data_IF_936755295096
#
_entry.id   IF_936755295096
#
_cell.length_a   1.000
_cell.length_b   1.000
_cell.length_c   1.000
_cell.angle_alpha   90.00
_cell.angle_beta   90.00
_cell.angle_gamma   90.00
#
_symmetry.space_group_name_H-M   'P 1'
#
loop_
_entity.id
_entity.type
_entity.pdbx_description
1 polymer ?
#
# COMPACT_ATOMS: atom_id res chain seq x y z
N UNK A 1 -15.15 -16.21 -14.50
CA UNK A 1 -14.46 -17.90 -13.50
C UNK A 1 -13.40 -16.47 -13.43
N UNK A 2 -13.62 -16.27 -11.90
CA UNK A 2 -12.17 -16.23 -11.08
C UNK A 2 -10.99 -16.81 -11.24
N UNK A 3 -9.75 -16.47 -11.86
CA UNK A 3 -8.62 -17.02 -12.03
C UNK A 3 -8.22 -17.29 -10.67
N UNK A 4 -8.15 -18.98 -10.16
CA UNK A 4 -7.37 -18.89 -8.88
C UNK A 4 -5.96 -19.57 -9.30
N UNK A 5 -4.97 -18.48 -8.55
CA UNK A 5 -3.72 -18.80 -8.63
C UNK A 5 -3.00 -20.22 -7.98
N UNK A 6 -3.82 -20.69 -7.24
CA UNK A 6 -3.53 -22.07 -6.18
C UNK A 6 -2.82 -22.73 -6.81
N UNK A 7 -1.57 -23.18 -6.69
CA UNK A 7 -0.98 -24.30 -7.45
C UNK A 7 0.08 -23.98 -8.50
N UNK A 8 0.05 -22.24 -8.79
CA UNK A 8 0.97 -21.58 -9.48
C UNK A 8 2.56 -21.55 -8.94
N UNK A 9 3.60 -21.96 -9.55
CA UNK A 9 5.36 -21.93 -8.36
C UNK A 9 5.37 -20.51 -8.86
N UNK A 10 5.97 -19.86 -7.86
CA UNK A 10 6.61 -17.97 -7.82
C UNK A 10 7.85 -18.92 -8.35
N UNK A 11 8.39 -18.23 -9.19
CA UNK A 11 10.29 -18.26 -9.01
C UNK A 11 10.93 -18.34 -8.02
N UNK A 12 12.28 -19.15 -8.23
CA UNK A 12 12.82 -18.96 -6.12
C UNK A 12 13.79 -17.91 -6.82
N UNK A 13 13.78 -17.11 -7.52
CA UNK A 13 14.55 -16.12 -7.82
C UNK A 13 13.73 -14.74 -7.26
N UNK A 14 14.22 -13.93 -6.31
CA UNK A 14 13.58 -12.34 -5.84
C UNK A 14 13.94 -11.44 -6.79
N UNK A 15 15.26 -11.10 -7.11
CA UNK A 15 15.82 -9.99 -7.53
C UNK A 15 16.01 -9.71 -8.94
N UNK A 16 15.49 -8.44 -9.73
CA UNK A 16 15.69 -7.94 -11.29
C UNK A 16 17.22 -8.80 -11.47
N UNK A 17 17.30 -9.07 -13.25
CA UNK A 17 18.31 -9.10 -14.39
C UNK A 17 18.77 -8.05 -14.20
N UNK A 18 19.35 -7.54 -13.69
CA UNK A 18 20.17 -5.86 -13.61
C UNK A 18 18.90 -4.66 -13.48
N UNK A 19 19.31 -3.06 -14.17
CA UNK A 19 18.32 -2.06 -13.31
C UNK A 19 17.42 -2.35 -14.14
N UNK A 20 16.07 -1.81 -14.02
CA UNK A 20 15.31 -1.30 -14.75
C UNK A 20 15.30 0.06 -15.34
N UNK A 21 15.20 0.32 -16.49
CA UNK A 21 15.53 1.12 -17.24
C UNK A 21 13.76 1.62 -17.28
N UNK A 22 14.26 3.43 -16.86
CA UNK A 22 13.05 4.49 -17.00
C UNK A 22 12.59 4.42 -18.14
N UNK A 23 11.80 4.25 -19.25
CA UNK A 23 11.43 4.17 -20.77
C UNK A 23 9.77 4.41 -20.25
N UNK A 24 9.06 5.14 -21.69
CA UNK A 24 8.13 5.76 -22.32
C UNK A 24 8.52 4.40 -22.91
N UNK A 25 6.95 3.88 -23.21
CA UNK A 25 6.34 2.76 -23.57
C UNK A 25 5.77 3.47 -24.76
N UNK A 26 5.86 3.59 -25.81
CA UNK A 26 5.20 3.27 -27.48
C UNK A 26 3.32 2.30 -27.02
N UNK A 27 2.38 3.09 -27.44
CA UNK A 27 1.13 2.46 -27.44
C UNK A 27 1.24 1.28 -27.80
N UNK A 28 1.94 0.95 -28.85
CA UNK A 28 2.14 -0.93 -29.12
C UNK A 28 3.04 -1.79 -28.70
N UNK A 29 3.68 -1.16 -27.82
CA UNK A 29 4.59 -1.94 -26.56
C UNK A 29 3.46 -2.44 -25.55
N UNK A 30 2.98 -1.41 -25.47
CA UNK A 30 1.90 -1.87 -24.21
C UNK A 30 0.84 -2.41 -24.66
N UNK A 31 0.42 -2.96 -25.84
CA UNK A 31 -0.56 -3.52 -26.75
C UNK A 31 -0.18 -4.82 -26.51
N UNK A 32 1.31 -5.17 -26.92
CA UNK A 32 2.07 -6.40 -27.35
C UNK A 32 2.12 -7.02 -25.40
N UNK A 33 2.23 -5.94 -24.62
CA UNK A 33 2.22 -6.89 -23.28
C UNK A 33 0.88 -7.00 -23.03
N UNK A 34 -0.25 -6.09 -23.43
CA UNK A 34 -1.55 -6.34 -22.62
C UNK A 34 -2.00 -8.23 -23.08
N UNK A 35 -1.52 -8.33 -24.56
CA UNK A 35 -1.57 -9.41 -25.50
C UNK A 35 -1.49 -11.03 -24.57
N UNK A 36 -0.69 -10.40 -23.85
CA UNK A 36 -0.02 -11.63 -22.83
C UNK A 36 -0.61 -12.20 -22.18
N UNK A 37 -1.88 -11.26 -21.52
CA UNK A 37 -2.98 -11.46 -20.38
C UNK A 37 -4.28 -11.91 -21.01
N UNK A 38 -4.85 -12.66 -20.37
CA UNK A 38 -6.01 -13.33 -20.60
C UNK A 38 -7.00 -12.04 -21.00
N UNK A 39 -7.34 -11.79 -22.23
CA UNK A 39 -7.94 -10.46 -22.37
C UNK A 39 -8.20 -10.40 -23.74
N UNK A 40 -8.90 -10.78 -24.71
CA UNK A 40 -9.45 -10.62 -25.74
C UNK A 40 -9.35 -9.71 -26.63
N UNK A 41 -8.52 -9.33 -27.58
CA UNK A 41 -9.10 -8.24 -28.48
C UNK A 41 -8.54 -6.57 -27.96
N UNK A 42 -7.13 -6.95 -27.14
CA UNK A 42 -6.81 -5.44 -26.39
C UNK A 42 -6.59 -4.61 -27.28
N UNK A 43 -7.11 -3.33 -26.34
CA UNK A 43 -7.17 -2.10 -27.34
C UNK A 43 -6.79 -0.55 -26.08
N UNK A 44 -6.45 -0.08 -26.52
CA UNK A 44 -6.27 1.36 -26.03
C UNK A 44 -4.61 1.44 -25.53
N UNK A 45 -4.28 1.59 -24.32
CA UNK A 45 -2.74 1.67 -23.64
C UNK A 45 -2.28 3.31 -23.49
N UNK A 46 -3.51 4.03 -23.56
CA UNK A 46 -3.25 5.00 -22.74
C UNK A 46 -2.58 5.54 -21.02
N UNK A 47 -1.81 6.25 -20.81
CA UNK A 47 -1.21 6.51 -19.89
C UNK A 47 -1.91 6.42 -18.73
N UNK A 48 -2.85 6.37 -17.94
CA UNK A 48 -3.54 6.39 -16.39
C UNK A 48 -3.09 7.81 -15.93
N UNK A 49 -3.69 8.59 -16.25
CA UNK A 49 -3.85 10.20 -16.24
C UNK A 49 -3.47 10.44 -14.58
N UNK A 50 -3.43 9.65 -13.41
CA UNK A 50 -3.60 9.61 -12.54
C UNK A 50 -2.31 8.86 -12.11
N UNK A 51 -0.47 9.16 -12.09
CA UNK A 51 0.08 8.54 -11.60
C UNK A 51 0.28 8.56 -10.18
N UNK A 52 0.07 7.21 -9.76
CA UNK A 52 0.32 6.80 -8.31
C UNK A 52 1.86 7.15 -7.98
N UNK A 53 2.02 7.67 -6.60
CA UNK A 53 3.60 8.03 -6.20
C UNK A 53 4.95 6.74 -6.42
N UNK A 54 4.36 5.55 -7.05
CA UNK A 54 4.85 4.31 -7.04
C UNK A 54 4.98 3.54 -8.47
N UNK A 55 3.99 3.45 -8.45
CA UNK A 55 3.77 2.71 -10.29
C UNK A 55 3.99 3.64 -11.00
N UNK A 56 5.01 4.11 -12.01
CA UNK A 56 4.67 5.23 -12.31
C UNK A 56 4.49 4.57 -13.98
N UNK A 57 4.43 3.37 -14.37
CA UNK A 57 3.75 3.08 -15.54
C UNK A 57 2.14 2.55 -15.75
N UNK A 58 1.28 2.98 -15.49
CA UNK A 58 -0.11 2.39 -15.26
C UNK A 58 -0.63 2.66 -16.82
N UNK A 59 -1.26 1.90 -17.18
CA UNK A 59 -1.95 1.60 -18.75
C UNK A 59 -3.65 1.21 -18.38
N UNK A 60 -4.05 2.09 -19.25
CA UNK A 60 -5.82 1.43 -19.70
C UNK A 60 -5.85 0.47 -20.35
N UNK A 61 -6.60 -0.66 -20.33
CA UNK A 61 -6.34 -1.66 -21.96
C UNK A 61 -8.02 -2.14 -21.60
N UNK A 62 -8.44 -1.43 -22.99
CA UNK A 62 -10.04 -2.02 -23.35
C UNK A 62 -9.76 -3.36 -23.59
N UNK A 63 -10.37 -4.63 -23.39
CA UNK A 63 -10.87 -5.70 -24.05
C UNK A 63 -11.99 -6.01 -23.69
N UNK A 64 -11.95 -8.04 -24.38
CA UNK A 64 -13.35 -8.44 -24.16
C UNK A 64 -12.82 -9.75 -23.29
N UNK A 65 -13.68 -10.32 -22.33
CA UNK A 65 -13.34 -11.23 -21.55
C UNK A 65 -14.85 -11.88 -20.95
N UNK A 66 -15.07 -12.89 -21.14
CA UNK A 66 -16.17 -13.47 -20.87
C UNK A 66 -16.98 -13.75 -21.80
N UNK A 67 -17.13 -12.26 -23.22
CA UNK A 67 -18.31 -12.17 -23.69
C UNK A 67 -18.70 -10.66 -23.86
N UNK A 68 -17.74 -10.23 -22.51
CA UNK A 68 -18.72 -8.42 -22.21
C UNK A 68 -16.76 -7.91 -22.44
N UNK A 69 -17.17 -6.27 -23.02
CA UNK A 69 -16.53 -5.40 -22.72
C UNK A 69 -16.08 -4.78 -21.34
N UNK A 70 -14.68 -4.72 -21.02
CA UNK A 70 -14.59 -4.30 -19.85
C UNK A 70 -13.12 -3.55 -19.85
N UNK A 71 -12.52 -2.54 -19.11
CA UNK A 71 -11.43 -2.12 -18.84
C UNK A 71 -10.68 -3.12 -17.83
N UNK A 72 -9.45 -2.57 -18.18
CA UNK A 72 -8.35 -3.09 -16.88
C UNK A 72 -7.19 -2.20 -16.92
N UNK A 73 -6.44 -2.20 -15.70
CA UNK A 73 -5.08 -1.63 -15.48
C UNK A 73 -4.02 -2.49 -15.56
N UNK A 74 -2.97 -2.51 -16.81
CA UNK A 74 -1.79 -2.94 -16.78
C UNK A 74 -0.94 -2.28 -16.13
N UNK A 75 -0.11 -3.02 -15.12
CA UNK A 75 1.08 -2.00 -14.62
C UNK A 75 2.28 -2.90 -14.15
N UNK A 76 3.44 -1.98 -15.01
CA UNK A 76 4.94 -2.29 -14.37
C UNK A 76 5.31 -2.16 -12.84
N UNK A 77 5.19 -3.31 -12.46
CA UNK A 77 5.93 -2.92 -10.90
C UNK A 77 7.22 -2.28 -10.67
N UNK A 78 7.09 -1.41 -9.58
CA UNK A 78 8.31 -0.24 -9.94
C UNK A 78 9.49 -0.98 -8.96
N UNK A 79 10.41 -2.06 -9.72
CA UNK A 79 11.75 -2.68 -8.86
C UNK A 79 12.30 -1.30 -8.52
N UNK A 80 12.63 -0.15 -8.78
CA UNK A 80 13.31 0.88 -7.93
C UNK A 80 12.99 0.75 -6.69
N UNK A 81 11.71 0.49 -6.12
CA UNK A 81 11.08 0.30 -4.74
C UNK A 81 10.88 -0.62 -4.08
N UNK A 82 10.10 -1.97 -4.94
CA UNK A 82 9.70 -3.58 -5.07
C UNK A 82 10.95 -3.85 -5.62
N UNK A 83 12.38 -4.10 -5.19
CA UNK A 83 13.38 -5.09 -5.28
C UNK A 83 13.07 -6.18 -5.27
N UNK A 84 11.69 -6.59 -4.87
CA UNK A 84 11.59 -8.19 -4.83
C UNK A 84 10.06 -8.15 -5.27
N UNK A 85 10.19 -8.06 -6.47
CA UNK A 85 8.39 -7.83 -7.14
C UNK A 85 7.42 -9.16 -7.08
N UNK A 86 8.19 -10.29 -7.10
CA UNK A 86 7.23 -11.61 -6.69
C UNK A 86 6.87 -11.64 -5.41
N UNK A 87 7.29 -10.86 -4.31
CA UNK A 87 6.37 -10.64 -2.84
C UNK A 87 5.57 -10.20 -3.14
N UNK A 88 5.45 -9.07 -3.35
CA UNK A 88 4.35 -8.04 -3.80
C UNK A 88 3.26 -9.07 -4.93
N UNK A 89 3.49 -9.69 -6.13
CA UNK A 89 2.44 -10.91 -6.35
C UNK A 89 1.91 -11.62 -5.88
N UNK A 90 3.28 -12.40 -4.67
CA UNK A 90 2.72 -13.65 -4.13
C UNK A 90 2.03 -12.97 -2.66
N UNK A 91 2.40 -11.89 -2.18
CA UNK A 91 0.88 -11.18 -1.30
C UNK A 91 -0.66 -10.55 -1.76
N UNK A 92 -0.28 -10.11 -2.94
CA UNK A 92 -1.36 -9.85 -3.72
C UNK A 92 -2.41 -10.81 -4.16
N UNK A 93 -2.09 -11.93 -4.69
CA UNK A 93 -2.79 -13.51 -4.76
C UNK A 93 -2.91 -13.90 -3.54
N UNK A 94 -2.43 -13.72 -2.52
CA UNK A 94 -3.06 -14.40 -1.34
C UNK A 94 -3.88 -13.80 -0.81
N UNK A 95 -3.96 -12.32 -0.81
CA UNK A 95 -4.96 -11.23 -0.13
C UNK A 95 -6.53 -10.93 -0.73
N UNK A 96 -6.31 -11.55 -2.47
CA UNK A 96 -7.39 -11.46 -2.89
C UNK A 96 -8.34 -12.63 -3.34
N UNK A 97 -7.32 -13.72 -2.71
CA UNK A 97 -7.53 -14.97 -2.77
C UNK A 97 -8.38 -15.35 -1.74
N UNK A 98 -7.80 -14.12 0.00
CA UNK A 98 -8.33 -14.34 1.12
C UNK A 98 -9.86 -14.01 1.36
N UNK A 99 -9.88 -12.07 0.20
CA UNK A 99 -11.19 -11.90 0.31
C UNK A 99 -12.19 -12.51 -0.11
N UNK A 100 -11.94 -12.85 -1.38
CA UNK A 100 -13.06 -13.68 -2.44
C UNK A 100 -13.26 -14.80 -1.66
N UNK A 101 -12.78 -15.92 -0.61
CA UNK A 101 -13.21 -16.68 0.10
C UNK A 101 -14.03 -16.51 1.14
N UNK A 102 -13.53 -15.16 1.90
CA UNK A 102 -14.72 -14.73 3.18
C UNK A 102 -15.95 -14.07 2.29
N UNK A 103 -16.02 -13.28 1.26
CA UNK A 103 -16.77 -13.11 0.68
C UNK A 103 -18.08 -14.01 0.21
N UNK A 104 -17.53 -15.26 -0.27
CA UNK A 104 -18.15 -16.22 -0.53
C UNK A 104 -18.96 -16.91 0.91
N UNK A 105 -18.20 -17.13 1.84
CA UNK A 105 -19.13 -17.74 3.10
C UNK A 105 -19.82 -16.40 3.62
N UNK A 106 -19.71 -15.25 3.15
CA UNK A 106 -20.05 -14.02 4.60
C UNK A 106 -20.78 -13.18 3.21
N UNK A 107 -22.48 -13.85 3.41
CA UNK A 107 -23.39 -13.01 2.21
C UNK A 107 -23.38 -11.74 2.76
N UNK A 108 -23.62 -10.97 4.49
CA UNK A 108 -23.46 -9.97 4.97
C UNK A 108 -22.41 -9.16 4.30
N UNK A 109 -21.24 -9.99 4.34
CA UNK A 109 -20.10 -8.88 3.60
C UNK A 109 -20.50 -8.54 2.43
N UNK A 110 -20.36 -9.39 1.39
CA UNK A 110 -21.16 -9.03 0.07
C UNK A 110 -21.90 -8.00 -0.09
N UNK A 111 -22.82 -8.15 0.54
CA UNK A 111 -24.25 -7.10 0.13
C UNK A 111 -24.13 -5.68 0.47
N UNK A 112 -22.35 -5.48 1.30
CA UNK A 112 -21.63 -4.08 1.76
C UNK A 112 -21.64 -3.46 0.32
N UNK A 113 -21.25 -4.49 -1.10
CA UNK A 113 -21.34 -3.58 -1.79
C UNK A 113 -19.42 -3.64 -2.26
N UNK A 114 -18.84 -4.37 -1.61
CA UNK A 114 -17.64 -4.85 -1.50
C UNK A 114 -16.90 -5.19 -2.70
N UNK A 115 -16.05 -4.97 -3.93
CA UNK A 115 -15.21 -5.63 -4.92
C UNK A 115 -14.09 -5.90 -5.07
N UNK A 116 -13.25 -7.15 -4.24
CA UNK A 116 -11.94 -7.07 -4.14
C UNK A 116 -11.30 -6.54 -5.27
N UNK A 117 -9.71 -5.95 -5.85
CA UNK A 117 -9.41 -6.60 -6.46
C UNK A 117 -8.99 -7.84 -7.33
N UNK A 118 -9.65 -7.46 -8.69
CA UNK A 118 -9.35 -9.22 -9.27
C UNK A 118 -8.07 -8.79 -10.07
N UNK A 119 -7.02 -9.86 -10.09
CA UNK A 119 -5.67 -9.89 -10.77
C UNK A 119 -6.55 -10.70 -12.54
N UNK A 120 -6.02 -10.28 -13.38
CA UNK A 120 -6.38 -11.12 -14.60
C UNK A 120 -4.92 -11.74 -15.02
N UNK A 121 -5.13 -13.08 -15.15
CA UNK A 121 -3.77 -14.18 -15.40
C UNK A 121 -3.43 -13.94 -16.74
N UNK A 122 -2.15 -13.97 -16.58
CA UNK A 122 -1.70 -14.57 -17.67
C UNK A 122 -2.20 -15.41 -18.71
N UNK A 123 -1.60 -15.22 -20.31
CA UNK A 123 -2.13 -17.08 -20.93
C UNK A 123 -1.63 -17.94 -20.72
N UNK A 124 -0.89 -18.21 -20.11
CA UNK A 124 0.06 -19.67 -19.68
C UNK A 124 -0.73 -19.59 -18.22
N UNK A 125 -1.42 -18.72 -17.31
CA UNK A 125 -1.91 -18.79 -16.11
C UNK A 125 -1.62 -18.52 -15.10
N UNK A 126 0.13 -17.57 -15.48
CA UNK A 126 0.52 -16.99 -14.13
C UNK A 126 -0.64 -15.44 -13.61
N UNK A 127 -0.44 -14.94 -12.67
CA UNK A 127 -1.05 -13.97 -12.24
C UNK A 127 0.02 -12.85 -12.31
N UNK A 128 1.28 -12.85 -13.60
CA UNK A 128 1.80 -11.30 -13.64
C UNK A 128 2.76 -12.38 -15.10
N UNK A 129 3.48 -11.49 -15.58
CA UNK A 129 3.58 -11.37 -16.94
C UNK A 129 5.80 -10.68 -16.53
N UNK A 130 6.50 -11.71 -17.04
CA UNK A 130 7.53 -11.32 -17.02
C UNK A 130 8.09 -10.61 -18.29
N UNK A 131 8.71 -9.52 -18.71
CA UNK A 131 9.21 -8.79 -19.62
C UNK A 131 10.62 -8.61 -19.71
N UNK A 132 11.23 -9.21 -20.44
CA UNK A 132 12.76 -8.83 -20.88
C UNK A 132 13.16 -8.25 -22.04
N UNK A 133 12.49 -7.32 -22.59
CA UNK A 133 12.20 -7.26 -23.77
C UNK A 133 13.48 -5.89 -23.84
N UNK A 134 13.39 -4.73 -24.93
CA UNK A 134 14.49 -3.71 -24.61
C UNK A 134 14.45 -2.44 -23.46
N UNK A 135 13.56 -2.53 -22.85
CA UNK A 135 13.12 -1.86 -21.67
C UNK A 135 13.89 -2.66 -20.29
N UNK A 136 14.66 -3.54 -20.78
CA UNK A 136 15.40 -4.81 -19.87
C UNK A 136 14.12 -5.44 -18.69
N UNK A 137 14.45 -5.80 -18.07
CA UNK A 137 13.86 -7.03 -16.96
C UNK A 137 12.86 -5.96 -16.46
N UNK A 138 11.26 -6.69 -16.20
CA UNK A 138 10.40 -6.62 -15.42
C UNK A 138 9.52 -7.35 -15.31
N UNK A 139 8.44 -6.97 -14.02
CA UNK A 139 7.14 -7.72 -13.78
C UNK A 139 6.26 -6.97 -14.10
N UNK A 140 5.07 -7.14 -14.85
CA UNK A 140 4.02 -7.01 -15.05
C UNK A 140 2.60 -7.31 -14.42
N UNK A 141 1.88 -6.80 -14.03
CA UNK A 141 0.54 -7.43 -13.54
C UNK A 141 -0.64 -6.71 -14.80
N UNK A 142 -1.95 -7.51 -14.31
CA UNK A 142 -3.34 -6.99 -15.10
C UNK A 142 -4.19 -6.97 -14.18
N UNK A 143 -5.09 -6.03 -14.10
CA UNK A 143 -6.17 -5.87 -12.70
C UNK A 143 -7.23 -5.65 -13.44
N UNK A 144 -8.83 -5.91 -13.28
CA UNK A 144 -9.99 -5.59 -13.65
C UNK A 144 -9.80 -3.99 -13.10
N UNK A 145 -10.19 -2.99 -13.65
CA UNK A 145 -10.57 -1.42 -13.69
C UNK A 145 -11.72 -1.83 -12.85
N UNK A 146 -12.33 -1.25 -11.58
CA UNK A 146 -13.39 -1.19 -10.83
C UNK A 146 -14.25 0.59 -11.33
N UNK A 147 -15.37 -0.36 -12.03
CA UNK A 147 -16.19 1.19 -12.74
C UNK A 147 -17.17 1.85 -11.65
N UNK A 148 -17.37 3.16 -11.86
CA UNK A 148 -18.42 3.78 -10.92
C UNK A 148 -17.92 4.32 -10.01
N UNK A 149 -16.64 4.52 -9.91
CA UNK A 149 -16.02 5.08 -8.42
C UNK A 149 -15.35 6.59 -8.49
N UNK A 150 -15.23 7.32 -7.38
CA UNK A 150 -14.34 8.14 -7.50
C UNK A 150 -13.37 8.32 -6.28
N UNK A 151 -12.14 8.67 -5.83
CA UNK A 151 -11.00 8.62 -5.17
C UNK A 151 -10.71 10.20 -4.77
N UNK A 152 -10.73 10.48 -3.29
CA UNK A 152 -10.14 11.60 -2.73
C UNK A 152 -8.78 11.98 -2.52
N UNK A 153 -7.97 13.28 -2.62
CA UNK A 153 -6.67 13.18 -2.25
C UNK A 153 -6.33 13.68 -1.36
N UNK A 154 -7.90 14.38 -0.67
CA UNK A 154 -7.99 14.66 1.12
C UNK A 154 -9.04 14.85 1.21
N UNK A 155 -9.97 15.20 2.45
CA UNK A 155 -10.79 15.04 2.91
C UNK A 155 -11.60 16.85 2.58
N UNK A 156 -10.47 17.51 2.14
CA UNK A 156 -10.61 19.18 1.79
C UNK A 156 -10.88 18.96 0.34
N UNK A 157 -11.27 18.46 -0.33
CA UNK A 157 -11.68 18.10 -1.49
C UNK A 157 -13.48 18.60 -1.50
N UNK A 158 -13.80 18.08 -0.25
CA UNK A 158 -15.28 18.00 -0.17
C UNK A 158 -15.57 19.02 0.26
N UNK A 159 -16.54 19.65 0.42
CA UNK A 159 -16.84 21.37 0.22
C UNK A 159 -18.09 20.94 1.83
N UNK A 160 -18.57 20.24 1.90
CA UNK A 160 -19.24 20.12 2.81
C UNK A 160 -18.93 19.68 4.06
N UNK A 161 -18.67 19.81 5.31
CA UNK A 161 -18.43 19.08 6.88
C UNK A 161 -19.16 17.87 7.29
N UNK A 162 -19.99 18.16 6.94
CA UNK A 162 -21.00 17.09 7.62
C UNK A 162 -20.64 15.76 6.49
N UNK A 163 -20.45 15.92 4.86
CA UNK A 163 -20.21 14.88 4.19
C UNK A 163 -18.98 14.20 4.28
N UNK A 164 -17.79 15.47 4.91
CA UNK A 164 -16.42 14.91 5.08
C UNK A 164 -16.47 14.06 5.93
N UNK A 165 -17.81 14.06 7.33
CA UNK A 165 -17.35 13.64 8.21
C UNK A 165 -18.31 12.01 7.84
N UNK A 166 -19.04 12.02 7.44
CA UNK A 166 -19.60 11.06 6.52
C UNK A 166 -18.49 9.79 5.48
N UNK A 167 -17.65 10.71 4.99
CA UNK A 167 -17.23 9.92 4.29
C UNK A 167 -15.80 9.68 5.15
N UNK A 168 -15.45 10.11 5.98
CA UNK A 168 -14.74 9.65 6.91
C UNK A 168 -15.19 8.40 8.01
N UNK A 169 -16.00 8.35 8.04
CA UNK A 169 -17.15 7.11 8.65
C UNK A 169 -17.04 5.57 7.66
N UNK A 170 -17.33 5.93 6.43
CA UNK A 170 -17.05 5.23 5.46
C UNK A 170 -15.62 4.62 5.34
N UNK A 171 -14.93 5.48 5.45
CA UNK A 171 -13.43 4.89 5.19
C UNK A 171 -13.51 4.29 6.27
N UNK A 172 -13.75 4.38 7.26
CA UNK A 172 -13.42 3.72 8.91
C UNK A 172 -14.16 1.94 8.67
N UNK A 173 -15.39 2.11 7.99
CA UNK A 173 -16.14 1.22 7.75
C UNK A 173 -15.65 -0.02 6.54
N UNK A 174 -14.67 0.67 5.71
CA UNK A 174 -14.16 0.08 4.39
C UNK A 174 -12.77 -0.71 4.97
N UNK A 175 -11.92 -0.11 6.05
CA UNK A 175 -10.89 -0.86 6.43
C UNK A 175 -11.61 -1.79 7.15
N UNK A 176 -12.62 -1.42 8.49
CA UNK A 176 -12.89 -2.99 9.05
C UNK A 176 -13.33 -4.20 8.39
N UNK A 177 -14.48 -3.52 7.23
CA UNK A 177 -14.81 -4.54 6.58
C UNK A 177 -13.49 -5.30 5.93
N UNK A 178 -12.20 -4.63 5.05
CA UNK A 178 -10.89 -5.11 4.53
C UNK A 178 -10.41 -5.86 6.00
N UNK A 179 -10.46 -5.67 6.93
CA UNK A 179 -9.46 -6.49 7.97
C UNK A 179 -10.12 -8.13 8.37
N UNK A 180 -11.34 -7.72 8.24
CA UNK A 180 -12.72 -9.11 8.28
C UNK A 180 -11.73 -9.56 7.19
N UNK A 181 -12.19 -9.21 6.21
CA UNK A 181 -11.85 -10.00 4.82
C UNK A 181 -10.44 -10.97 4.62
N UNK A 182 -9.65 -10.39 5.51
CA UNK A 182 -8.43 -10.60 5.31
C UNK A 182 -7.62 -11.57 6.61
N UNK A 183 -8.72 -11.78 8.02
CA UNK A 183 -8.55 -12.01 8.94
C UNK A 183 -8.08 -13.57 8.69
N UNK A 184 -8.47 -14.40 7.82
CA UNK A 184 -8.01 -15.23 7.84
C UNK A 184 -6.90 -16.39 7.04
N UNK A 185 -6.31 -15.20 6.19
CA UNK A 185 -5.21 -15.21 5.37
C UNK A 185 -3.96 -15.67 6.30
N UNK A 186 -3.47 -16.75 5.38
CA UNK A 186 -1.82 -17.19 6.39
C UNK A 186 -0.88 -16.43 6.34
N UNK A 187 0.01 -16.18 7.17
CA UNK A 187 0.90 -15.37 7.35
C UNK A 187 2.39 -16.36 6.56
N UNK A 188 2.09 -17.58 6.68
CA UNK A 188 3.17 -18.54 5.89
C UNK A 188 3.39 -18.06 5.10
N UNK A 189 4.98 -17.75 4.60
CA UNK A 189 5.90 -17.59 3.44
C UNK A 189 5.36 -15.81 3.17
N UNK A 190 4.72 -15.44 3.95
CA UNK A 190 4.30 -14.28 3.47
C UNK A 190 5.43 -13.10 4.15
N UNK A 191 6.39 -12.90 3.61
CA UNK A 191 7.67 -12.08 3.23
C UNK A 191 7.46 -10.25 2.67
N UNK A 192 7.65 -9.65 3.54
CA UNK A 192 7.95 -7.77 2.84
C UNK A 192 7.92 -7.75 1.58
N UNK A 193 7.82 -7.24 0.84
CA UNK A 193 7.80 -6.66 -0.56
C UNK A 193 8.99 -5.58 -0.45
N UNK A 194 8.61 -4.27 0.78
CA UNK A 194 9.40 -3.29 0.88
C UNK A 194 10.01 -3.69 2.67
N UNK A 195 11.79 -4.18 2.08
CA UNK A 195 11.95 -4.25 3.84
C UNK A 195 12.64 -3.13 4.35
N UNK A 196 12.26 -3.26 5.48
CA UNK A 196 12.25 -2.09 6.62
C UNK A 196 11.36 -1.34 6.72
N UNK A 197 10.24 -1.64 5.68
CA UNK A 197 8.59 -0.94 5.96
C UNK A 197 8.36 -0.94 7.39
N UNK A 198 7.69 -0.16 7.78
CA UNK A 198 7.03 -0.55 9.12
C UNK A 198 7.79 -0.82 10.39
N UNK A 199 9.16 -0.98 9.92
CA UNK A 199 9.90 -0.92 11.29
C UNK A 199 10.83 0.64 11.91
N UNK A 200 9.61 0.46 13.28
CA UNK A 200 10.18 1.56 13.29
C UNK A 200 11.33 1.91 14.33
N UNK A 201 11.79 1.00 15.13
CA UNK A 201 12.55 0.92 15.82
C UNK A 201 14.03 1.01 14.63
N UNK A 202 13.98 0.42 13.36
CA UNK A 202 14.87 0.64 12.01
C UNK A 202 14.75 2.27 11.65
N UNK A 203 13.62 2.87 11.45
CA UNK A 203 13.94 4.53 11.09
C UNK A 203 14.27 4.77 12.54
N UNK A 204 14.02 4.65 13.89
CA UNK A 204 14.75 5.50 14.90
C UNK A 204 16.58 5.25 14.74
N UNK A 205 17.01 3.98 14.57
CA UNK A 205 17.94 3.95 13.87
C UNK A 205 18.92 5.13 12.64
N UNK A 206 17.79 4.50 11.89
CA UNK A 206 18.21 5.43 10.84
C UNK A 206 18.35 7.27 11.35
N UNK A 207 17.49 7.57 12.19
CA UNK A 207 17.00 9.39 12.60
C UNK A 207 18.34 9.13 13.24
N UNK A 208 18.97 8.49 14.39
CA UNK A 208 19.98 8.27 14.62
C UNK A 208 21.75 8.97 14.29
N UNK A 209 21.51 7.81 13.23
CA UNK A 209 22.23 7.55 12.05
C UNK A 209 22.71 9.28 11.52
N UNK A 210 21.34 9.26 10.74
CA UNK A 210 21.80 10.66 10.15
C UNK A 210 21.83 12.39 11.07
N UNK A 211 21.19 12.30 12.26
CA UNK A 211 21.13 13.32 13.61
C UNK A 211 22.47 12.93 13.50
N UNK A 212 23.64 12.18 13.59
CA UNK A 212 24.94 11.97 14.19
C UNK A 212 26.33 12.08 13.29
N UNK A 213 25.08 13.03 11.95
CA UNK A 213 26.07 13.10 10.49
C UNK A 213 26.47 12.32 10.08
N UNK A 214 25.98 10.89 10.18
CA UNK A 214 26.60 9.86 9.18
C UNK A 214 26.75 10.17 7.42
N UNK A 215 28.44 10.05 6.98
CA UNK A 215 28.35 10.48 5.44
C UNK A 215 28.45 9.23 5.06
N UNK A 216 29.31 8.14 5.65
CA UNK A 216 29.41 7.09 4.99
C UNK A 216 29.54 5.88 5.34
N UNK A 217 29.65 4.66 4.68
CA UNK A 217 28.90 3.55 5.26
C UNK A 217 29.73 2.79 6.82
N UNK A 218 30.66 2.97 6.27
CA UNK A 218 31.77 3.04 7.70
C UNK A 218 30.89 3.67 8.94
N UNK A 219 30.03 5.01 8.99
CA UNK A 219 29.79 5.30 9.70
C UNK A 219 28.52 5.53 10.29
N UNK A 220 27.35 4.88 8.85
CA UNK A 220 26.38 4.08 9.36
C UNK A 220 26.63 2.78 9.80
N UNK A 221 27.55 1.67 9.68
CA UNK A 221 27.70 0.35 10.28
C UNK A 221 26.89 0.34 11.58
N UNK A 222 27.25 0.97 12.83
CA UNK A 222 27.04 0.64 14.37
C UNK A 222 25.34 1.08 14.53
N UNK A 223 24.61 1.61 13.46
CA UNK A 223 23.35 1.85 13.37
C UNK A 223 22.30 1.10 12.47
N UNK A 224 23.46 0.09 11.57
CA UNK A 224 22.42 -1.00 10.57
C UNK A 224 21.91 -2.32 11.35
N UNK A 225 20.61 -2.77 11.14
CA UNK A 225 20.53 -3.98 11.53
C UNK A 225 21.33 -4.79 10.94
N UNK A 226 21.75 -5.73 12.19
CA UNK A 226 22.09 -7.43 11.96
C UNK A 226 21.81 -8.13 10.91
N UNK A 227 20.92 -8.09 10.43
CA UNK A 227 19.90 -8.82 8.91
C UNK A 227 20.69 -8.33 7.80
N UNK A 228 21.53 -9.41 6.99
CA UNK A 228 22.13 -9.07 6.20
C UNK A 228 21.40 -8.42 4.63
N UNK A 229 20.36 -8.65 4.45
CA UNK A 229 19.38 -8.57 3.74
C UNK A 229 18.59 -7.44 3.61
N UNK A 230 18.45 -6.84 4.80
CA UNK A 230 17.85 -5.52 5.65
C UNK A 230 18.73 -4.84 5.01
N UNK A 231 19.84 -4.98 5.59
CA UNK A 231 20.62 -3.82 6.15
C UNK A 231 21.62 -3.18 4.77
N UNK A 232 21.78 -4.29 3.70
CA UNK A 232 21.49 -4.22 2.59
C UNK A 232 20.39 -3.06 1.56
N UNK A 233 19.02 -3.52 2.27
CA UNK A 233 18.34 -2.45 1.27
C UNK A 233 17.94 -1.48 1.92
N UNK A 234 18.48 -1.48 3.36
CA UNK A 234 18.59 0.16 3.81
C UNK A 234 19.68 0.82 3.85
N UNK A 235 20.77 0.40 3.64
CA UNK A 235 22.07 1.39 3.77
C UNK A 235 21.93 2.88 3.16
N UNK A 236 21.56 3.29 2.36
CA UNK A 236 21.41 4.16 2.06
C UNK A 236 20.64 5.52 2.95
N UNK A 237 19.80 4.73 3.57
CA UNK A 237 19.10 5.07 4.81
C UNK A 237 19.51 5.92 5.66
N UNK A 238 20.55 5.32 6.09
CA UNK A 238 21.32 5.30 7.28
C UNK A 238 22.60 6.53 6.93
N UNK A 239 22.66 7.07 5.89
CA UNK A 239 23.57 8.13 5.53
C UNK A 239 23.10 9.59 4.82
N UNK A 240 23.72 10.65 5.32
CA UNK A 240 23.45 11.77 4.66
C UNK A 240 24.43 12.75 3.36
N UNK A 241 24.32 11.69 2.60
CA UNK A 241 25.40 11.81 1.32
C UNK A 241 25.26 13.02 0.60
N UNK A 242 23.80 13.90 0.79
CA UNK A 242 23.62 14.96 0.29
C UNK A 242 23.74 16.36 0.99
N UNK A 243 24.77 17.33 0.74
CA UNK A 243 25.51 18.48 1.61
C UNK A 243 24.11 19.13 1.67
N UNK A 244 23.21 20.04 1.31
CA UNK A 244 22.21 20.81 1.32
C UNK A 244 21.22 19.93 2.67
N UNK A 245 21.10 18.87 2.68
CA UNK A 245 20.25 17.83 3.34
C UNK A 245 21.35 17.97 4.82
N UNK A 246 22.55 17.95 4.67
CA UNK A 246 23.26 17.76 5.90
C UNK A 246 23.80 18.78 7.14
N UNK A 247 23.61 20.07 6.11
CA UNK A 247 23.14 21.40 6.52
C UNK A 247 21.88 21.98 7.56
N UNK A 248 20.96 21.08 6.70
CA UNK A 248 19.69 21.31 7.62
C UNK A 248 19.54 20.49 8.77
N UNK A 249 20.27 19.78 9.22
CA UNK A 249 20.01 19.26 10.28
C UNK A 249 20.44 20.56 11.97
N UNK A 250 21.07 21.20 11.14
CA UNK A 250 21.66 22.74 12.12
C UNK A 250 20.53 24.05 12.18
N UNK A 251 19.63 23.57 11.76
CA UNK A 251 18.66 25.03 11.30
C UNK A 251 17.83 24.94 12.96
N UNK A 252 18.02 26.27 13.47
CA UNK A 252 17.11 26.34 14.30
C UNK A 252 16.01 25.92 14.31
N UNK A 253 15.00 26.14 12.92
CA UNK A 253 13.98 26.25 13.06
C UNK A 253 12.75 24.22 12.85
N UNK A 254 14.53 23.35 13.17
CA UNK A 254 13.89 22.29 13.02
C UNK A 254 14.12 21.59 14.34
N UNK A 255 14.88 22.20 15.03
CA UNK A 255 15.49 21.46 16.40
C UNK A 255 14.11 21.27 17.07
N UNK A 256 12.67 21.69 17.02
CA UNK A 256 11.56 21.24 18.15
C UNK A 256 11.46 20.03 17.55
N UNK A 257 11.20 20.20 16.25
CA UNK A 257 10.89 18.57 15.57
C UNK A 257 11.79 17.56 15.92
N UNK A 258 13.31 17.63 15.84
CA UNK A 258 14.32 16.60 15.78
C UNK A 258 13.87 15.74 17.31
N UNK A 259 14.24 17.08 18.22
CA UNK A 259 13.97 16.66 19.60
C UNK A 259 12.48 15.97 19.86
N UNK A 260 11.72 16.16 19.41
CA UNK A 260 10.23 15.65 19.59
C UNK A 260 10.56 14.27 18.75
N UNK A 261 10.85 14.19 17.62
CA UNK A 261 11.20 12.32 17.46
C UNK A 261 11.90 12.14 18.04
N UNK A 262 13.06 12.31 18.60
CA UNK A 262 14.22 11.98 19.59
C UNK A 262 13.60 11.30 21.07
N UNK A 263 12.21 12.51 21.62
CA UNK A 263 11.35 12.02 22.92
C UNK A 263 10.27 10.88 22.88
N UNK A 264 10.25 10.63 21.12
CA UNK A 264 8.77 9.74 21.28
C UNK A 264 9.05 8.28 20.71
N UNK A 265 10.77 7.98 20.69
CA UNK A 265 11.18 6.26 20.49
C UNK A 265 10.21 5.43 21.02
N UNK A 266 10.27 5.53 22.43
CA UNK A 266 9.55 5.08 23.60
C UNK A 266 8.07 4.35 23.31
N UNK A 267 7.52 5.69 22.67
CA UNK A 267 5.89 5.39 22.19
C UNK A 267 5.77 5.03 20.76
N UNK A 268 6.64 5.47 20.01
CA UNK A 268 6.76 5.10 18.24
C UNK A 268 6.80 3.28 17.79
N UNK A 269 7.54 2.97 19.20
CA UNK A 269 8.54 1.84 19.47
C UNK A 269 7.21 0.80 19.88
N UNK A 270 6.25 1.39 20.62
CA UNK A 270 5.25 0.37 21.47
C UNK A 270 4.68 -0.27 20.52
N UNK A 271 4.15 -0.27 19.37
CA UNK A 271 3.36 -0.89 18.66
C UNK A 271 4.10 -2.20 18.16
N UNK A 272 5.50 -2.23 17.69
CA UNK A 272 6.36 -3.32 17.39
C UNK A 272 6.47 -4.51 18.78
N UNK A 273 6.90 -3.36 19.80
CA UNK A 273 7.25 -4.35 21.09
C UNK A 273 5.49 -5.17 21.77
N UNK A 274 4.10 -4.61 20.96
CA UNK A 274 3.12 -5.39 21.84
C UNK A 274 2.55 -6.32 20.58
N UNK A 275 3.27 -6.52 19.47
CA UNK A 275 3.68 -7.30 18.51
C UNK A 275 4.13 -8.51 18.66
N UNK A 276 5.28 -8.04 19.21
CA UNK A 276 7.05 -8.99 19.26
C UNK A 276 6.21 -9.56 20.96
N UNK A 277 5.62 -9.00 21.82
CA UNK A 277 5.35 -9.67 23.27
C UNK A 277 3.88 -10.72 23.15
N UNK A 278 3.34 -10.38 21.99
CA UNK A 278 2.12 -10.90 21.48
C UNK A 278 0.94 -10.79 22.10
N UNK A 279 1.08 -9.21 22.80
CA UNK A 279 -0.21 -8.41 23.36
C UNK A 279 -1.03 -7.75 22.34
N UNK A 280 -0.44 -7.76 21.25
CA UNK A 280 -1.58 -7.58 20.20
C UNK A 280 -1.19 -8.28 18.89
N UNK A 281 -1.94 -9.07 18.50
CA UNK A 281 -1.51 -9.97 17.60
C UNK A 281 -0.90 -9.64 15.80
N UNK A 282 -0.73 -10.64 15.53
CA UNK A 282 -0.13 -10.22 13.90
C UNK A 282 -1.04 -10.68 13.10
N UNK A 283 -1.38 -9.81 12.22
CA UNK A 283 -2.31 -10.07 10.62
C UNK A 283 -1.58 -9.62 10.08
N UNK A 284 -2.46 -10.41 8.58
CA UNK A 284 -1.93 -9.21 7.16
C UNK A 284 -2.53 -8.11 7.35
N UNK A 285 -1.49 -6.86 6.91
CA UNK A 285 -2.21 -5.50 6.41
C UNK A 285 -1.97 -5.23 5.42
N UNK A 286 -2.67 -4.02 4.85
CA UNK A 286 -2.71 -3.63 3.94
C UNK A 286 -0.91 -2.67 3.06
N UNK A 287 -1.09 -1.73 4.74
CA UNK A 287 0.37 -1.20 4.77
C UNK A 287 0.20 0.31 4.06
N UNK A 288 -0.57 0.34 3.29
CA UNK A 288 -0.82 1.90 2.93
C UNK A 288 -2.14 2.39 2.86
N UNK A 289 -2.92 2.71 3.96
CA UNK A 289 -4.35 2.91 4.17
C UNK A 289 -4.67 4.56 3.76
N UNK A 290 -3.97 5.19 3.10
CA UNK A 290 -3.84 6.56 2.42
C UNK A 290 -5.53 6.85 2.34
N UNK A 291 -6.74 8.09 2.23
CA UNK A 291 -7.50 8.23 1.48
C UNK A 291 -7.84 8.12 -0.02
N UNK A 292 -6.23 8.16 -0.77
CA UNK A 292 -6.42 8.04 -2.06
C UNK A 292 -6.42 6.51 -2.80
N UNK A 293 -6.17 5.68 -1.79
CA UNK A 293 -6.39 4.55 -1.68
C UNK A 293 -7.90 3.88 -1.57
N UNK A 294 -8.84 4.15 -0.68
CA UNK A 294 -9.87 4.04 -1.33
C UNK A 294 -11.09 4.48 -2.26
N UNK A 295 -11.68 3.65 -2.74
CA UNK A 295 -12.42 3.87 -4.32
C UNK A 295 -14.04 3.83 -3.60
N UNK A 296 -14.27 5.22 -3.62
CA UNK A 296 -15.90 5.28 -3.05
C UNK A 296 -17.18 4.73 -4.12
N UNK A 297 -17.88 4.44 -4.13
CA UNK A 297 -18.97 4.13 -5.08
C UNK A 297 -19.46 5.92 -5.31
N UNK A 298 -19.82 6.23 -6.89
CA UNK A 298 -19.98 7.33 -7.33
C UNK A 298 -21.27 7.81 -7.20
N UNK A 299 -22.26 6.92 -6.63
CA UNK A 299 -23.82 6.94 -6.13
C UNK A 299 -24.42 6.99 -4.61
N UNK A 300 -23.65 6.17 -4.09
CA UNK A 300 -24.01 6.01 -2.69
C UNK A 300 -23.10 6.22 -1.73
N UNK A 301 -21.58 7.04 -2.33
CA UNK A 301 -20.72 7.32 -1.57
C UNK A 301 -19.96 6.50 -0.33
N UNK A 302 -20.14 5.03 -0.79
CA UNK A 302 -19.70 3.99 0.10
C UNK A 302 -18.31 3.27 -0.21
N UNK A 303 -17.64 3.17 0.42
CA UNK A 303 -16.37 2.24 0.12
C UNK A 303 -16.61 1.06 -0.76
N UNK A 304 -16.22 0.92 -1.70
CA UNK A 304 -16.36 -0.34 -2.65
C UNK A 304 -14.91 -0.93 -2.88
N UNK A 305 -13.78 -0.67 -2.28
CA UNK A 305 -12.63 -1.30 -2.61
C UNK A 305 -11.71 -0.73 -1.59
N UNK A 306 -10.28 -1.56 -1.90
CA UNK A 306 -9.02 -1.01 -1.41
C UNK A 306 -7.66 -0.80 -2.25
N UNK A 307 -7.79 0.09 -2.66
CA UNK A 307 -6.18 -0.75 -3.93
C UNK A 307 -5.06 -0.53 -3.39
N UNK A 308 -4.10 -0.54 -4.68
CA UNK A 308 -2.61 -0.27 -4.19
C UNK A 308 -1.76 -1.62 -3.08
N UNK A 309 -1.59 -2.24 -3.41
CA UNK A 309 -1.83 -3.88 -2.84
C UNK A 309 -0.42 -4.10 -2.90
N UNK A 310 0.83 -2.94 -3.17
CA UNK A 310 2.03 -3.32 -2.98
C UNK A 310 2.99 -3.58 -1.91
N UNK A 311 1.99 -2.73 -0.60
CA UNK A 311 2.68 -2.58 0.47
C UNK A 311 1.89 -4.21 1.48
N UNK A 312 1.31 -5.53 0.77
CA UNK A 312 1.13 -6.07 1.79
C UNK A 312 2.05 -6.90 2.90
N UNK A 313 2.31 -6.85 4.33
CA UNK A 313 2.75 -7.92 4.86
C UNK A 313 2.49 -7.93 6.27
N UNK A 314 3.02 -8.82 6.76
CA UNK A 314 2.32 -9.20 8.23
C UNK A 314 2.88 -8.41 9.19
N UNK A 315 1.89 -7.70 9.69
CA UNK A 315 2.07 -6.59 11.01
C UNK A 315 1.01 -6.28 11.87
N UNK A 316 0.11 -5.45 12.05
CA UNK A 316 -1.06 -5.65 12.57
C UNK A 316 -1.98 -4.39 12.39
N UNK A 317 -3.16 -4.76 12.13
CA UNK A 317 -4.10 -3.82 11.42
C UNK A 317 -3.87 -2.56 12.35
N UNK A 318 -3.61 -2.16 13.22
CA UNK A 318 -3.71 -1.20 14.03
C UNK A 318 -2.35 -0.67 13.42
N UNK A 319 -1.97 -0.78 12.57
CA UNK A 319 -0.87 0.26 12.05
C UNK A 319 -1.35 0.60 10.72
N UNK A 320 -2.57 -0.49 9.78
CA UNK A 320 -3.29 -0.06 8.96
C UNK A 320 -4.56 1.40 9.13
N UNK A 321 -4.60 1.11 11.02
CA UNK A 321 -5.81 2.19 11.43
C UNK A 321 -5.24 3.21 11.78
N UNK A 322 -3.69 3.29 12.40
CA UNK A 322 -3.13 4.58 13.04
C UNK A 322 -3.00 5.34 11.21
N UNK A 323 -2.59 4.37 10.00
CA UNK A 323 -2.21 5.29 9.05
C UNK A 323 -3.02 5.69 8.34
N UNK A 324 -4.20 5.26 7.89
CA UNK A 324 -5.36 5.65 7.80
C UNK A 324 -5.65 7.34 8.86
N UNK A 325 -5.70 7.07 9.76
CA UNK A 325 -5.72 8.02 10.80
C UNK A 325 -5.18 9.48 10.21
N UNK A 326 -3.59 9.21 9.70
CA UNK A 326 -2.63 10.01 9.56
C UNK A 326 -2.86 10.78 8.32
N UNK A 327 -3.81 9.98 7.62
CA UNK A 327 -3.99 10.48 6.34
C UNK A 327 -5.08 11.21 6.46
N UNK A 328 -6.47 11.06 6.96
CA UNK A 328 -7.72 11.50 6.87
C UNK A 328 -7.65 12.84 7.99
N UNK A 329 -6.89 12.37 9.17
CA UNK A 329 -7.62 13.60 10.48
C UNK A 329 -6.41 14.87 9.77
N UNK A 330 -5.74 14.85 8.93
CA UNK A 330 -5.32 16.13 8.17
C UNK A 330 -6.11 16.53 7.02
N UNK A 331 -6.96 17.12 7.15
CA UNK A 331 -8.21 17.49 6.10
C UNK A 331 -7.57 18.31 4.84
N UNK A 332 -6.52 19.15 4.98
CA UNK A 332 -5.88 19.57 4.07
C UNK A 332 -5.01 18.65 3.14
N UNK A 333 -4.75 17.85 3.71
CA UNK A 333 -4.14 16.43 3.08
C UNK A 333 -2.59 16.71 2.98
N UNK A 334 -1.44 15.72 2.77
CA UNK A 334 -0.57 15.31 2.70
C UNK A 334 0.85 16.16 2.34
N UNK A 335 0.22 16.87 1.20
CA UNK A 335 1.13 17.51 0.09
C UNK A 335 0.79 19.37 0.61
N UNK A 336 -0.10 19.57 1.99
CA UNK A 336 -0.18 20.77 2.44
C UNK A 336 1.27 21.94 2.75
N UNK A 337 0.93 22.66 1.91
CA UNK A 337 2.51 23.77 2.24
C UNK A 337 2.27 24.79 3.56
N UNK A 338 1.32 25.02 3.59
CA UNK A 338 0.30 25.96 4.65
C UNK A 338 0.47 25.11 5.42
N UNK A 339 1.17 25.03 6.92
CA UNK A 339 1.37 24.50 7.79
C UNK A 339 0.07 25.32 9.01
N UNK A 340 -0.25 26.12 8.94
CA UNK A 340 -1.45 26.89 9.74
C UNK A 340 -2.65 26.19 9.29
N UNK A 341 -2.77 25.98 8.32
CA UNK A 341 -3.64 24.60 7.97
C UNK A 341 -3.42 23.24 8.11
N UNK A 342 -2.48 22.58 8.95
CA UNK A 342 -2.03 21.54 9.17
C UNK A 342 -2.89 21.18 10.09
N UNK A 343 -3.50 20.33 10.73
CA UNK A 343 -3.86 20.01 11.83
C UNK A 343 -4.28 18.39 12.02
N UNK A 344 -4.93 18.11 13.47
CA UNK A 344 -5.40 17.03 13.55
C UNK A 344 -7.17 16.59 14.00
N UNK A 345 -7.88 16.66 12.94
CA UNK A 345 -8.85 16.80 13.10
C UNK A 345 -9.52 15.84 14.19
N UNK A 346 -10.19 15.92 15.27
CA UNK A 346 -10.76 15.07 16.02
C UNK A 346 -12.07 14.51 15.23
N UNK A 347 -13.04 15.15 14.85
CA UNK A 347 -14.25 15.36 15.20
C UNK A 347 -13.92 13.85 13.49
N UNK A 348 -12.93 14.09 13.20
CA UNK A 348 -12.85 13.11 11.59
C UNK A 348 -12.27 12.07 12.09
N UNK A 349 -11.78 11.85 13.28
CA UNK A 349 -11.15 10.76 14.09
C UNK A 349 -12.34 10.03 14.65
N UNK A 350 -12.98 10.91 15.34
CA UNK A 350 -14.19 10.13 15.89
C UNK A 350 -15.36 9.43 14.73
N UNK A 351 -15.51 10.30 13.46
CA UNK A 351 -16.01 9.24 12.61
C UNK A 351 -15.41 8.69 11.87
N UNK A 352 -14.05 8.13 11.82
CA UNK A 352 -13.23 7.06 11.26
C UNK A 352 -13.93 5.53 12.28
N UNK A 353 -13.76 5.96 13.57
CA UNK A 353 -13.54 5.17 14.94
C UNK A 353 -15.02 4.45 14.51
N UNK A 354 -16.14 5.54 14.69
CA UNK A 354 -17.17 4.98 14.64
C UNK A 354 -17.79 3.89 13.62
N UNK A 355 -17.22 4.49 12.31
CA UNK A 355 -17.38 3.61 11.05
C UNK A 355 -16.87 2.23 11.34
N UNK A 356 -15.90 2.29 12.19
CA UNK A 356 -15.16 1.12 12.12
C UNK A 356 -15.65 0.42 13.19
N UNK A 357 -15.69 0.70 14.29
CA UNK A 357 -16.41 -0.28 15.12
C UNK A 357 -18.23 -0.51 15.31
N UNK A 358 -18.60 -0.02 13.86
CA UNK A 358 -20.08 -0.14 13.94
C UNK A 358 -19.92 -1.63 12.56
N UNK A 359 -19.05 -1.50 12.06
CA UNK A 359 -18.73 -2.84 10.99
C UNK A 359 -17.60 -3.80 11.46
N UNK A 360 -16.97 -3.56 11.85
CA UNK A 360 -15.77 -4.47 12.39
C UNK A 360 -16.14 -6.26 13.24
N UNK A 361 -16.25 -7.23 12.56
CA UNK A 361 -16.53 -8.53 13.49
C UNK A 361 -15.29 -9.41 13.74
N UNK A 362 -14.16 -9.34 13.51
CA UNK A 362 -13.58 -10.27 13.65
C UNK A 362 -12.24 -10.00 14.64
N UNK A 363 -12.27 -8.38 14.44
CA UNK A 363 -11.13 -7.87 15.98
C UNK A 363 -11.61 -8.14 17.05
N UNK A 364 -10.84 -8.51 17.94
CA UNK A 364 -10.65 -9.11 19.63
C UNK A 364 -11.26 -7.32 20.50
N UNK A 365 -11.72 -7.47 21.20
CA UNK A 365 -12.45 -6.31 21.98
C UNK A 365 -10.71 -6.20 22.96
N UNK A 366 -9.72 -6.54 23.17
CA UNK A 366 -8.73 -5.76 23.68
C UNK A 366 -7.89 -4.98 22.49
N UNK A 367 -8.17 -5.14 21.27
CA UNK A 367 -7.37 -4.39 20.37
C UNK A 367 -8.23 -3.52 20.04
N UNK A 368 -9.46 -3.37 20.02
CA UNK A 368 -10.22 -1.94 19.96
C UNK A 368 -9.75 -1.10 20.65
N UNK A 369 -9.72 -1.20 21.75
CA UNK A 369 -9.53 -0.59 22.99
C UNK A 369 -8.49 -0.04 22.78
N UNK A 370 -7.35 -0.21 21.96
CA UNK A 370 -5.90 0.60 21.31
C UNK A 370 -6.29 1.56 20.54
N UNK A 371 -7.99 1.81 20.35
CA UNK A 371 -8.19 2.89 19.16
C UNK A 371 -8.51 3.58 19.85
N UNK A 372 -8.21 4.43 21.31
CA UNK A 372 -8.85 4.92 22.49
C UNK A 372 -7.35 5.88 22.23
#
# INVERSE_FOLDING_TARGET
MRATFAGFVFPDRETPEGPARRADFAPEEVLALASRFRVDAPRGGSAFPKRGNINLHTFVIEGEREGRTEAFLLQRINTDVFSRPFRVMRAMVAWTEAQAAYLEEHPAAKATGWEPIELVASNDGAPFVVDDGPHGWSVWRMMKRIPDVVEYKSLGEVADPGERLRLAGEVGRGLALNADLTSRMSLEGLQPSLLGYRDTRGYFAQFRAVAAGCASRKDAVPFMPADPELAEATESLYRLSDPACAARIKEPALQPYLERIASAETFGCWLQDAVASGTVRRTPIHGDTKIENFLFDRTTGRVRSLVDLDTIMPFTWLADYGDMLRSLCNVAGEKETDLAKVQVDRDVADAVRRGFEEAVVEAPANELAGME
#
